data_IF_310686974016
#
_entry.id   IF_310686974016
#
_cell.length_a   1.000
_cell.length_b   1.000
_cell.length_c   1.000
_cell.angle_alpha   90.00
_cell.angle_beta   90.00
_cell.angle_gamma   90.00
#
_symmetry.space_group_name_H-M   'P 1'
#
loop_
_entity.id
_entity.type
_entity.pdbx_description
1 polymer ?
#
# COMPACT_ATOMS: atom_id res chain seq x y z
N UNK A 1 -9.38 -4.73 -18.76
CA UNK A 1 -9.20 -5.74 -18.57
C UNK A 1 -8.24 -6.38 -17.93
N UNK A 2 -8.03 -7.07 -17.00
CA UNK A 2 -7.38 -7.47 -15.88
C UNK A 2 -6.33 -8.69 -16.40
N UNK A 3 -5.97 -8.81 -17.19
CA UNK A 3 -5.17 -9.99 -18.21
C UNK A 3 -5.39 -11.06 -17.84
N UNK A 4 -6.56 -11.46 -17.70
CA UNK A 4 -6.60 -12.63 -16.95
C UNK A 4 -6.14 -13.05 -15.29
N UNK A 5 -6.05 -12.34 -14.48
CA UNK A 5 -5.68 -12.39 -13.24
C UNK A 5 -6.44 -11.69 -12.52
N UNK A 6 -7.10 -12.16 -11.37
CA UNK A 6 -7.90 -11.94 -10.15
C UNK A 6 -7.99 -10.43 -9.85
N UNK A 7 -8.96 -9.62 -9.16
CA UNK A 7 -9.15 -8.71 -8.70
C UNK A 7 -8.92 -8.26 -7.32
N UNK A 8 -9.28 -9.59 -6.54
CA UNK A 8 -9.39 -9.61 -5.14
C UNK A 8 -8.33 -10.08 -4.23
N UNK A 9 -8.61 -9.85 -3.24
CA UNK A 9 -7.15 -10.57 -2.31
C UNK A 9 -5.85 -9.85 -2.99
N UNK A 10 -5.74 -8.68 -3.69
CA UNK A 10 -4.44 -8.26 -3.84
C UNK A 10 -4.03 -7.25 -2.70
N UNK A 11 -2.52 -7.05 -3.11
CA UNK A 11 -2.10 -6.21 -1.64
C UNK A 11 -1.46 -5.18 -2.90
N UNK A 12 -1.91 -3.90 -2.21
CA UNK A 12 -2.03 -2.60 -2.97
C UNK A 12 -0.83 -1.78 -1.70
N UNK A 13 0.15 -0.70 -2.64
CA UNK A 13 0.89 0.34 -2.20
C UNK A 13 1.07 1.25 -2.68
N UNK A 14 0.54 2.78 -1.63
CA UNK A 14 0.63 4.11 -2.10
C UNK A 14 2.50 4.48 -1.16
N UNK A 15 3.00 5.13 -2.23
CA UNK A 15 4.45 5.53 -1.90
C UNK A 15 4.23 7.50 -1.73
N UNK A 16 3.65 8.05 -1.05
CA UNK A 16 3.70 9.47 -0.69
C UNK A 16 4.65 10.20 0.00
N UNK A 17 4.65 11.57 0.06
CA UNK A 17 5.23 12.44 0.93
C UNK A 17 3.47 12.99 1.98
N UNK A 18 2.43 12.77 0.99
CA UNK A 18 1.66 13.34 2.27
C UNK A 18 1.15 12.32 3.31
N UNK A 19 0.88 13.05 4.81
CA UNK A 19 0.32 12.28 5.96
C UNK A 19 -0.86 12.20 5.78
N UNK A 20 -1.42 11.18 5.30
CA UNK A 20 -2.66 10.73 5.49
C UNK A 20 -3.11 10.21 7.05
N UNK A 21 -2.68 10.64 8.18
CA UNK A 21 -2.94 9.86 9.54
C UNK A 21 -3.73 8.28 9.40
N UNK A 22 -4.68 8.18 10.22
CA UNK A 22 -5.20 7.03 9.80
C UNK A 22 -6.05 7.12 8.17
N UNK A 23 -5.36 6.48 7.44
CA UNK A 23 -5.19 6.37 5.95
C UNK A 23 -7.04 5.10 5.31
N UNK A 24 -7.00 4.55 6.76
CA UNK A 24 -7.84 3.34 6.70
C UNK A 24 -9.30 3.99 6.79
N UNK A 25 -9.45 5.54 7.81
CA UNK A 25 -10.75 5.85 7.95
C UNK A 25 -11.51 6.12 6.86
N UNK A 26 -12.56 6.15 6.91
CA UNK A 26 -13.63 7.15 6.00
C UNK A 26 -14.09 8.25 6.23
N UNK A 27 -13.83 8.98 5.71
CA UNK A 27 -13.36 10.66 5.86
C UNK A 27 -14.59 11.40 4.22
N UNK A 28 -15.24 12.36 4.68
CA UNK A 28 -16.21 13.23 4.22
C UNK A 28 -15.59 13.95 3.42
N UNK A 29 -16.71 14.84 2.37
CA UNK A 29 -16.23 15.91 1.28
C UNK A 29 -15.00 17.41 2.04
N UNK A 30 -15.13 17.49 2.92
CA UNK A 30 -14.94 18.55 4.03
C UNK A 30 -13.63 17.96 4.93
N UNK A 31 -12.96 16.98 4.40
CA UNK A 31 -11.64 16.50 4.66
C UNK A 31 -10.46 17.02 3.28
N UNK A 32 -9.61 17.40 2.88
CA UNK A 32 -9.01 17.95 1.96
C UNK A 32 -8.18 16.22 1.57
N UNK A 33 -8.22 15.39 2.17
CA UNK A 33 -7.56 13.98 1.87
C UNK A 33 -8.83 13.30 1.30
N UNK A 34 -10.34 13.50 0.62
CA UNK A 34 -11.12 13.38 0.16
C UNK A 34 -10.63 13.45 -1.14
N UNK A 35 -10.04 14.29 -2.17
CA UNK A 35 -9.95 14.17 -3.08
C UNK A 35 -8.43 14.08 -3.09
N UNK A 36 -7.76 13.28 -2.57
CA UNK A 36 -5.92 12.90 -2.70
C UNK A 36 -7.07 11.39 -3.48
N UNK A 37 -6.72 10.61 -4.63
CA UNK A 37 -7.08 9.59 -5.24
C UNK A 37 -6.17 8.26 -4.92
N UNK A 38 -4.92 8.45 -4.23
CA UNK A 38 -4.42 7.95 -4.11
C UNK A 38 -5.02 6.38 -2.77
N UNK A 39 -5.58 7.54 -2.24
CA UNK A 39 -5.88 7.09 -0.99
C UNK A 39 -7.50 6.42 -0.84
N UNK A 40 -8.27 6.28 -1.72
CA UNK A 40 -9.41 5.83 -2.45
C UNK A 40 -9.24 4.64 -3.56
N UNK A 41 -8.43 4.96 -4.48
CA UNK A 41 -8.57 4.07 -5.52
C UNK A 41 -7.04 2.93 -5.81
N UNK A 42 -6.40 3.20 -4.88
CA UNK A 42 -4.99 2.60 -4.47
C UNK A 42 -5.38 2.10 -3.58
N UNK A 43 -5.77 2.57 -2.44
CA UNK A 43 -5.52 1.79 -1.04
C UNK A 43 -6.57 0.93 -0.58
N UNK A 44 -7.85 2.26 -0.97
CA UNK A 44 -9.30 1.53 0.11
C UNK A 44 -9.89 0.66 -0.91
N UNK A 45 -10.01 1.07 -2.11
CA UNK A 45 -11.04 0.42 -3.09
C UNK A 45 -10.57 -0.62 -3.45
N UNK A 46 -9.47 -0.66 -4.15
CA UNK A 46 -9.14 -2.25 -4.44
C UNK A 46 -8.65 -3.19 -3.46
N UNK A 47 -8.94 -2.96 -2.36
CA UNK A 47 -8.68 -4.37 -0.96
C UNK A 47 -10.09 -4.38 -0.49
N UNK A 48 -11.37 -3.88 -0.92
CA UNK A 48 -12.36 -3.95 0.10
C UNK A 48 -12.82 -5.48 -0.50
N UNK A 49 -12.35 -5.73 -1.59
CA UNK A 49 -13.00 -7.42 -1.32
C UNK A 49 -12.16 -8.16 -0.93
N UNK A 50 -11.15 -8.33 0.05
CA UNK A 50 -10.08 -9.04 0.17
C UNK A 50 -8.72 -8.29 -0.10
N UNK A 51 -7.82 -8.90 0.65
CA UNK A 51 -6.36 -8.36 0.57
C UNK A 51 -6.10 -7.56 1.81
N UNK A 52 -4.78 -6.53 1.32
CA UNK A 52 -4.36 -5.30 2.41
C UNK A 52 -3.87 -3.92 1.18
N UNK A 53 -4.51 -2.64 1.70
CA UNK A 53 -3.72 -1.78 1.18
C UNK A 53 -3.16 -1.02 2.09
N UNK A 54 -1.91 -0.12 1.62
CA UNK A 54 -1.01 0.56 2.35
C UNK A 54 -0.39 1.83 2.00
N UNK A 55 -0.49 2.86 2.68
CA UNK A 55 0.38 3.96 3.04
C UNK A 55 1.44 4.08 3.46
N UNK A 56 2.34 4.56 2.44
CA UNK A 56 3.93 4.70 3.14
C UNK A 56 4.03 6.55 3.06
N UNK A 57 4.42 7.16 4.18
CA UNK A 57 4.52 8.06 4.21
C UNK A 57 5.64 8.46 4.12
N UNK A 58 6.45 9.36 3.21
CA UNK A 58 7.83 9.75 2.92
C UNK A 58 8.49 9.75 1.47
N UNK A 59 9.52 9.99 1.33
CA UNK A 59 9.98 10.46 -0.24
C UNK A 59 10.30 9.04 -0.85
N UNK A 60 9.42 9.03 -1.66
CA UNK A 60 9.51 7.33 -2.44
C UNK A 60 11.29 6.83 -2.98
N UNK A 61 11.92 7.86 -2.97
CA UNK A 61 13.16 7.69 -3.25
C UNK A 61 13.99 6.71 -2.28
N UNK A 62 13.72 7.08 -0.95
CA UNK A 62 13.87 6.48 0.48
C UNK A 62 13.18 5.42 0.88
N UNK A 63 12.35 5.25 0.58
CA UNK A 63 10.49 4.39 1.08
C UNK A 63 10.98 3.06 0.12
N UNK A 64 10.85 3.16 -1.05
CA UNK A 64 10.93 1.67 -1.65
C UNK A 64 11.77 1.41 -2.06
N UNK A 65 13.48 1.66 -1.94
CA UNK A 65 14.97 1.36 -1.39
C UNK A 65 14.60 0.36 -0.55
N UNK A 66 14.32 0.77 0.39
CA UNK A 66 14.11 0.42 1.90
C UNK A 66 13.58 -0.62 2.25
N UNK A 67 11.89 -0.65 1.89
CA UNK A 67 11.22 -1.98 1.39
C UNK A 67 12.20 -2.92 0.63
N UNK A 68 12.63 -2.47 -0.57
CA UNK A 68 13.34 -3.56 -1.24
C UNK A 68 14.37 -4.67 -0.34
N UNK A 69 15.25 -3.84 0.22
CA UNK A 69 16.49 -4.46 1.07
C UNK A 69 15.91 -5.08 2.22
N UNK A 70 14.49 -4.19 3.06
CA UNK A 70 13.92 -5.53 4.24
C UNK A 70 13.50 -6.60 3.46
N UNK A 71 12.96 -6.76 2.10
CA UNK A 71 12.09 -7.90 1.67
C UNK A 71 13.09 -8.90 0.79
N UNK A 72 13.94 -8.81 0.40
CA UNK A 72 15.37 -9.73 0.02
C UNK A 72 15.81 -10.05 1.63
N UNK A 73 15.88 -9.30 2.40
CA UNK A 73 17.02 -9.74 3.76
C UNK A 73 15.69 -11.10 4.39
N UNK A 74 14.42 -10.51 4.39
CA UNK A 74 13.43 -11.36 5.20
C UNK A 74 14.09 -12.74 4.12
N UNK A 75 13.09 -12.37 2.68
CA UNK A 75 13.84 -13.63 1.68
C UNK A 75 14.09 -14.66 2.42
N UNK A 76 15.71 -14.23 1.96
CA UNK A 76 16.76 -15.08 2.74
C UNK A 76 16.83 -15.24 3.98
N UNK A 77 15.99 -14.89 4.87
CA UNK A 77 15.88 -15.71 6.13
C UNK A 77 14.69 -16.68 5.67
N UNK A 78 13.79 -16.58 5.26
CA UNK A 78 12.86 -17.49 4.96
C UNK A 78 13.29 -18.94 4.26
N UNK A 79 14.54 -18.39 2.93
CA UNK A 79 14.71 -19.50 1.97
C UNK A 79 15.82 -20.41 2.93
N UNK A 80 16.51 -19.96 4.18
CA UNK A 80 17.63 -20.45 5.27
C UNK A 80 16.69 -21.20 5.66
N UNK A 81 15.16 -21.45 6.54
CA UNK A 81 14.83 -21.86 7.39
C UNK A 81 14.64 -21.17 8.55
N UNK A 82 15.00 -20.02 8.74
CA UNK A 82 15.38 -19.03 10.11
C UNK A 82 13.90 -18.30 10.17
N UNK A 83 13.04 -18.84 10.86
CA UNK A 83 12.15 -17.86 11.43
C UNK A 83 12.41 -16.75 11.94
#
# INVERSE_FOLDING_TARGET
RNLGYPTFNITTANFDIIDLGDYRSRIGYDDPHYYYRPRKNIVNRPTSTGGKGWHFCGDHKVTIPNLYRKLIKKLSEVEKGIE
#
